data_IF_298756302424
#
_entry.id   IF_298756302424
#
_cell.length_a   1.000
_cell.length_b   1.000
_cell.length_c   1.000
_cell.angle_alpha   90.00
_cell.angle_beta   90.00
_cell.angle_gamma   90.00
#
_symmetry.space_group_name_H-M   'P 1'
#
loop_
_entity.id
_entity.type
_entity.pdbx_description
1 polymer ?
#
# COMPACT_ATOMS: atom_id res chain seq x y z
N UNK A 1 4.66 -9.78 16.44
CA UNK A 1 6.33 -9.81 15.16
C UNK A 1 7.13 -8.28 15.78
N UNK A 2 8.29 -8.71 15.98
CA UNK A 2 9.45 -7.53 16.24
C UNK A 2 9.63 -7.41 14.53
N UNK A 3 9.27 -6.62 13.90
CA UNK A 3 9.77 -5.87 13.16
C UNK A 3 11.64 -5.33 13.25
N UNK A 4 12.52 -5.05 12.49
CA UNK A 4 13.61 -4.83 12.52
C UNK A 4 14.07 -3.26 12.93
N UNK A 5 12.78 -2.40 13.33
CA UNK A 5 12.97 -1.27 14.29
C UNK A 5 11.99 -1.64 15.38
N UNK A 6 12.02 -2.26 16.32
CA UNK A 6 11.32 -2.54 17.54
C UNK A 6 9.86 -2.73 17.66
N UNK A 7 9.43 -2.82 16.07
CA UNK A 7 7.34 -2.20 16.19
C UNK A 7 6.74 -3.19 16.45
N UNK A 8 6.06 -3.30 17.55
CA UNK A 8 5.17 -4.43 17.88
C UNK A 8 4.01 -4.14 17.96
N UNK A 9 3.41 -4.54 17.05
CA UNK A 9 1.41 -4.40 17.40
C UNK A 9 0.55 -5.50 18.20
N UNK A 10 -0.06 -5.53 18.86
CA UNK A 10 -0.98 -6.46 19.50
C UNK A 10 -2.32 -5.39 19.89
N UNK A 11 -3.14 -6.38 18.84
CA UNK A 11 -4.62 -5.75 18.91
C UNK A 11 -4.58 -4.37 18.39
N UNK A 12 -5.24 -3.58 19.10
CA UNK A 12 -5.60 -2.22 18.77
C UNK A 12 -4.15 -1.12 19.54
N UNK A 13 -2.85 -2.25 19.69
CA UNK A 13 -1.86 -1.43 20.31
C UNK A 13 -0.69 -1.81 19.60
N UNK A 14 0.44 -0.65 19.75
CA UNK A 14 1.71 -0.75 18.95
C UNK A 14 2.68 -0.48 20.39
N UNK A 15 3.97 -0.91 20.63
CA UNK A 15 5.13 -0.57 20.82
C UNK A 15 6.08 -0.09 20.21
N UNK A 16 6.80 0.96 20.42
CA UNK A 16 7.90 1.40 19.72
C UNK A 16 8.43 1.86 20.47
N UNK A 17 9.94 1.73 19.59
CA UNK A 17 11.04 2.31 20.53
C UNK A 17 11.19 3.88 20.92
N UNK A 18 12.08 4.08 22.17
CA UNK A 18 11.63 5.30 22.79
C UNK A 18 12.39 6.03 22.11
N UNK A 19 13.48 5.85 21.52
CA UNK A 19 14.19 6.92 20.62
C UNK A 19 13.63 6.97 19.23
N UNK A 20 12.69 6.83 19.44
CA UNK A 20 11.89 6.94 17.67
C UNK A 20 11.34 8.51 17.97
N UNK A 21 11.43 9.49 16.56
CA UNK A 21 10.97 10.96 16.94
C UNK A 21 9.22 10.23 16.89
N UNK A 22 8.55 11.76 17.39
CA UNK A 22 6.81 11.46 17.48
C UNK A 22 6.39 11.40 16.38
N UNK A 23 6.91 12.10 15.02
CA UNK A 23 6.41 12.10 13.81
C UNK A 23 6.67 10.09 13.17
N UNK A 24 7.79 9.97 13.29
CA UNK A 24 8.23 8.33 12.96
C UNK A 24 6.96 6.90 13.54
N UNK A 25 7.12 7.48 14.95
CA UNK A 25 6.07 6.80 15.84
C UNK A 25 4.29 6.84 15.02
N UNK A 26 4.06 8.43 14.85
CA UNK A 26 2.89 8.26 14.57
C UNK A 26 2.94 7.79 13.06
N UNK A 27 3.55 8.15 12.06
CA UNK A 27 3.33 7.81 10.88
C UNK A 27 3.33 5.87 10.89
N UNK A 28 4.14 5.45 11.82
CA UNK A 28 3.94 3.87 12.11
C UNK A 28 2.90 3.23 12.30
N UNK A 29 2.29 4.49 13.78
CA UNK A 29 0.97 3.57 13.89
C UNK A 29 -0.21 4.03 12.94
N UNK A 30 -0.53 4.97 12.44
CA UNK A 30 -1.18 4.84 11.11
C UNK A 30 -1.08 4.07 10.34
N UNK A 31 -0.36 3.76 10.29
CA UNK A 31 0.29 2.71 8.86
C UNK A 31 -0.43 1.13 9.77
N UNK A 32 -0.21 1.02 10.78
CA UNK A 32 -0.42 -0.59 11.58
C UNK A 32 -1.61 -0.17 11.82
N UNK A 33 -2.43 0.56 11.75
CA UNK A 33 -4.37 1.07 11.72
C UNK A 33 -4.66 0.48 10.73
N UNK A 34 -4.28 0.71 9.52
CA UNK A 34 -4.49 0.41 8.56
C UNK A 34 -4.63 -0.89 8.27
N UNK A 35 -4.08 -1.75 8.21
CA UNK A 35 -4.23 -3.19 7.75
C UNK A 35 -5.76 -4.18 8.97
N UNK A 36 -6.55 -3.92 9.43
CA UNK A 36 -7.27 -4.62 10.06
C UNK A 36 -8.47 -4.27 9.10
N UNK A 37 -8.72 -2.74 8.86
CA UNK A 37 -10.05 -2.81 8.22
C UNK A 37 -9.58 -3.42 6.58
N UNK A 38 -8.42 -4.09 6.13
CA UNK A 38 -8.68 -4.91 4.98
C UNK A 38 -8.75 -6.30 4.90
N UNK A 39 -10.26 -6.70 4.19
CA UNK A 39 -10.62 -7.89 4.58
C UNK A 39 -9.79 -8.72 3.05
N UNK A 40 -8.88 -9.54 3.67
CA UNK A 40 -7.90 -10.31 2.74
C UNK A 40 -8.58 -11.70 2.78
N UNK A 41 -10.14 -12.18 3.71
CA UNK A 41 -10.80 -13.11 3.10
C UNK A 41 -11.64 -13.46 2.45
N UNK A 42 -11.90 -12.45 1.73
CA UNK A 42 -12.82 -12.51 0.59
C UNK A 42 -12.38 -13.21 -0.82
N UNK A 43 -12.43 -14.10 -1.14
CA UNK A 43 -12.26 -14.70 -2.33
C UNK A 43 -12.95 -14.29 -3.47
N UNK A 44 -13.49 -13.51 -3.17
CA UNK A 44 -14.27 -12.73 -4.67
C UNK A 44 -13.20 -10.87 -4.95
N UNK A 45 -12.54 -10.73 -3.79
CA UNK A 45 -11.47 -9.86 -3.59
C UNK A 45 -10.36 -10.35 -5.08
N UNK A 46 -9.89 -11.96 -4.52
CA UNK A 46 -9.22 -12.02 -4.94
C UNK A 46 -8.67 -12.63 -6.87
N UNK A 47 -10.38 -12.81 -6.99
CA UNK A 47 -10.50 -13.21 -8.30
C UNK A 47 -11.00 -11.31 -9.51
N UNK A 48 -11.12 -10.97 -8.33
CA UNK A 48 -11.22 -9.14 -8.89
C UNK A 48 -10.17 -8.49 -9.27
N UNK A 49 -9.13 -8.84 -8.38
CA UNK A 49 -7.71 -8.32 -8.31
C UNK A 49 -6.67 -9.28 -8.99
N UNK A 50 -7.28 -10.35 -10.05
CA UNK A 50 -6.33 -11.38 -10.49
C UNK A 50 -5.45 -10.35 -11.99
N UNK A 51 -6.50 -9.42 -12.84
CA UNK A 51 -5.81 -8.73 -13.71
C UNK A 51 -4.56 -7.75 -13.05
N UNK A 52 -4.73 -7.40 -11.89
CA UNK A 52 -3.39 -6.75 -11.42
C UNK A 52 -2.06 -7.58 -10.88
N UNK A 53 -2.61 -8.87 -10.29
CA UNK A 53 -1.71 -10.11 -10.21
C UNK A 53 -0.83 -10.39 -11.17
N UNK A 54 -1.65 -10.54 -12.49
CA UNK A 54 -0.58 -11.19 -13.58
C UNK A 54 -0.26 -10.10 -14.40
N UNK A 55 0.03 -8.82 -14.08
CA UNK A 55 0.18 -7.82 -14.59
C UNK A 55 1.89 -7.48 -14.22
N UNK A 56 2.63 -7.22 -15.83
CA UNK A 56 3.96 -8.21 -16.06
C UNK A 56 5.27 -7.03 -14.94
N UNK A 57 4.72 -5.42 -15.17
CA UNK A 57 5.59 -4.74 -13.90
C UNK A 57 5.66 -5.22 -12.21
N UNK A 58 4.04 -5.94 -12.27
CA UNK A 58 3.88 -6.20 -10.92
C UNK A 58 4.56 -7.79 -10.37
N UNK A 59 4.44 -8.96 -11.50
CA UNK A 59 5.32 -10.06 -11.24
C UNK A 59 6.71 -9.73 -11.21
N UNK A 60 7.30 -8.93 -12.18
CA UNK A 60 8.47 -8.70 -12.23
C UNK A 60 9.02 -7.72 -11.09
N UNK A 61 8.10 -7.29 -10.02
CA UNK A 61 8.91 -6.75 -9.06
C UNK A 61 8.82 -7.56 -7.66
N UNK A 62 7.78 -8.60 -7.55
CA UNK A 62 7.61 -9.59 -7.28
C UNK A 62 8.63 -10.65 -7.18
N UNK A 63 8.96 -10.95 -7.99
CA UNK A 63 9.99 -12.19 -8.46
C UNK A 63 11.64 -11.35 -8.30
N UNK A 64 12.04 -10.33 -8.00
CA UNK A 64 13.17 -9.56 -7.96
C UNK A 64 13.17 -8.89 -6.70
N UNK A 65 12.35 -8.58 -5.90
CA UNK A 65 12.95 -7.76 -5.04
C UNK A 65 13.64 -8.05 -3.45
N UNK A 66 14.63 -7.85 -3.02
CA UNK A 66 14.67 -8.33 -1.45
C UNK A 66 13.87 -8.88 -0.57
N UNK A 67 14.03 -10.15 -0.72
CA UNK A 67 12.67 -11.13 0.59
C UNK A 67 13.22 -10.73 1.59
N UNK A 68 13.83 -10.28 2.09
CA UNK A 68 13.74 -9.39 3.38
C UNK A 68 13.17 -8.20 3.82
N UNK A 69 12.77 -7.45 2.79
CA UNK A 69 11.45 -6.53 2.60
C UNK A 69 10.11 -7.88 3.45
N UNK A 70 9.93 -8.40 3.05
CA UNK A 70 9.22 -9.74 3.51
C UNK A 70 7.36 -9.47 3.04
N UNK A 71 7.63 -9.06 1.73
CA UNK A 71 6.58 -8.64 1.20
C UNK A 71 6.43 -9.93 -0.54
N UNK A 72 6.14 -10.89 0.43
CA UNK A 72 6.93 -12.24 -0.66
C UNK A 72 5.55 -13.12 -1.53
N UNK A 73 4.61 -12.61 -1.28
CA UNK A 73 3.35 -12.89 -1.83
C UNK A 73 2.97 -11.65 -2.82
N UNK A 74 1.80 -11.96 -3.32
CA UNK A 74 1.16 -11.09 -4.22
C UNK A 74 -0.12 -10.77 -3.09
N UNK A 75 -0.74 -10.99 -2.50
CA UNK A 75 -1.03 -11.36 -1.53
C UNK A 75 -1.03 -10.12 -0.35
N UNK A 76 -0.06 -10.54 0.27
CA UNK A 76 1.29 -9.82 1.26
C UNK A 76 1.68 -8.01 0.32
N UNK A 77 2.11 -7.91 -0.37
CA UNK A 77 2.10 -6.90 -1.43
C UNK A 77 0.70 -6.00 -1.91
N UNK A 78 -0.30 -6.93 -2.04
CA UNK A 78 -1.59 -5.79 -2.27
C UNK A 78 -1.88 -5.20 -1.09
N UNK A 79 -1.97 -6.44 -0.12
CA UNK A 79 -2.25 -5.77 1.41
C UNK A 79 -1.41 -4.42 1.88
N UNK A 80 -0.51 -4.41 1.55
CA UNK A 80 1.06 -3.38 2.46
C UNK A 80 0.53 -2.15 0.81
N UNK A 81 0.04 -2.58 -0.08
CA UNK A 81 0.30 -1.68 -1.01
C UNK A 81 -1.53 -0.46 -0.82
N UNK A 82 -2.26 -1.48 -0.43
CA UNK A 82 -3.91 -0.89 0.01
C UNK A 82 -3.08 0.44 1.55
N UNK A 83 -2.43 -0.62 2.54
CA UNK A 83 -2.25 0.23 3.74
C UNK A 83 -1.34 1.09 3.22
N UNK A 84 -0.36 1.28 2.84
CA UNK A 84 0.64 2.66 2.20
C UNK A 84 -0.37 3.07 1.12
N UNK A 85 -0.80 3.17 0.46
CA UNK A 85 -1.88 4.23 -0.24
C UNK A 85 -2.97 4.95 1.02
N UNK A 86 -3.41 4.10 1.65
CA UNK A 86 -4.39 4.68 3.21
C UNK A 86 -3.92 5.59 3.78
N UNK A 87 -2.12 4.87 4.26
CA UNK A 87 -1.19 5.72 5.21
C UNK A 87 -1.09 7.31 4.68
N UNK A 88 -0.71 7.23 3.14
CA UNK A 88 -0.34 8.52 2.72
C UNK A 88 -1.35 9.56 2.46
N UNK A 89 -2.76 9.08 2.49
CA UNK A 89 -3.79 10.03 2.47
C UNK A 89 -4.03 10.64 3.97
N UNK A 90 -3.96 10.07 5.10
CA UNK A 90 -4.20 10.50 6.27
C UNK A 90 -2.90 11.11 6.59
N UNK A 91 -1.35 11.02 6.24
CA UNK A 91 -0.34 11.35 6.49
C UNK A 91 -0.46 13.06 6.00
N UNK A 92 -1.24 12.92 4.29
CA UNK A 92 -1.02 14.42 4.04
C UNK A 92 -2.17 15.09 4.50
N UNK A 93 -2.95 14.57 4.73
CA UNK A 93 -4.32 15.21 5.81
C UNK A 93 -3.55 15.99 6.95
N UNK A 94 -2.69 15.90 8.08
CA UNK A 94 -2.16 15.81 9.06
C UNK A 94 -0.52 16.34 8.70
N UNK A 95 -0.42 16.69 7.45
CA UNK A 95 0.59 17.73 7.24
C UNK A 95 1.97 16.90 7.64
N UNK A 96 2.17 15.32 7.74
CA UNK A 96 3.38 14.71 7.96
C UNK A 96 3.65 14.03 6.58
N UNK A 97 3.15 14.06 5.89
CA UNK A 97 3.59 12.96 4.64
C UNK A 97 4.51 13.51 3.90
N UNK A 98 5.38 12.45 3.39
CA UNK A 98 6.76 12.18 2.57
C UNK A 98 5.79 12.76 0.86
N UNK A 99 6.42 13.57 0.25
CA UNK A 99 5.88 13.60 -1.13
C UNK A 99 5.86 12.28 -2.05
N UNK A 100 4.35 11.80 -2.33
CA UNK A 100 4.09 10.34 -2.35
C UNK A 100 4.88 10.15 -3.44
N UNK A 101 5.24 10.48 -4.70
CA UNK A 101 6.06 10.25 -5.60
C UNK A 101 7.59 9.94 -5.41
N UNK A 102 7.99 10.17 -4.64
CA UNK A 102 9.24 10.32 -3.93
C UNK A 102 9.77 8.92 -2.76
N UNK A 103 8.17 8.99 -2.28
CA UNK A 103 8.05 7.87 -1.65
C UNK A 103 7.93 6.01 -2.10
N UNK A 104 7.15 6.54 -3.36
CA UNK A 104 6.93 4.84 -3.74
C UNK A 104 8.10 4.83 -4.73
N UNK A 105 9.10 5.67 -5.48
CA UNK A 105 10.55 5.79 -5.66
C UNK A 105 11.48 5.02 -5.05
N UNK A 106 11.44 5.73 -3.56
CA UNK A 106 12.48 4.99 -2.73
C UNK A 106 12.37 4.07 -1.70
N UNK A 107 11.17 3.79 -1.61
CA UNK A 107 11.01 2.69 -0.26
C UNK A 107 10.91 1.53 -1.03
N UNK A 108 11.52 0.59 -0.46
CA UNK A 108 11.65 -0.59 -0.60
C UNK A 108 12.53 -0.83 -2.26
N UNK A 109 13.28 0.07 -2.60
CA UNK A 109 13.55 0.27 -3.96
C UNK A 109 12.27 -0.18 -5.04
N UNK A 110 12.02 0.57 -4.60
CA UNK A 110 10.21 1.02 -5.56
C UNK A 110 9.93 0.01 -5.95
N UNK A 111 9.41 -0.94 -4.84
CA UNK A 111 8.67 -2.38 -5.06
C UNK A 111 7.38 -2.07 -4.85
N UNK A 112 6.85 -1.16 -4.41
CA UNK A 112 5.33 -0.41 -4.06
C UNK A 112 4.39 0.00 -5.03
N UNK A 113 4.86 -0.33 -6.45
CA UNK A 113 4.15 0.02 -7.60
C UNK A 113 2.58 -0.18 -7.55
N UNK A 114 1.82 -1.24 -6.59
CA UNK A 114 0.66 -1.48 -6.67
C UNK A 114 0.23 0.04 -5.38
N UNK A 115 0.82 0.29 -4.74
CA UNK A 115 0.35 1.45 -4.17
C UNK A 115 0.38 2.94 -4.82
N UNK A 116 1.18 2.81 -5.52
CA UNK A 116 1.73 4.18 -6.63
C UNK A 116 1.04 4.46 -7.00
N UNK A 117 -0.16 3.46 -8.40
CA UNK A 117 -1.01 2.89 -9.21
C UNK A 117 -2.49 3.34 -8.54
N UNK A 118 -2.63 2.76 -6.73
CA UNK A 118 -4.01 2.82 -6.51
C UNK A 118 -4.23 4.61 -5.62
N UNK A 119 -3.06 5.23 -5.37
CA UNK A 119 -3.04 6.09 -5.09
C UNK A 119 -3.39 6.77 -5.96
N UNK A 120 -2.91 6.94 -6.65
CA UNK A 120 -3.10 7.45 -8.36
C UNK A 120 -4.72 7.71 -8.47
N UNK A 121 -5.43 6.71 -8.50
CA UNK A 121 -6.82 6.01 -9.14
C UNK A 121 -7.53 6.90 -7.64
N UNK A 122 -7.11 6.03 -6.93
CA UNK A 122 -7.62 6.90 -5.55
C UNK A 122 -7.91 7.88 -5.31
N UNK A 123 -6.45 8.96 -5.88
CA UNK A 123 -6.79 10.26 -5.79
C UNK A 123 -7.84 11.11 -6.86
N UNK A 124 -7.96 10.54 -7.87
CA UNK A 124 -8.99 10.61 -8.59
C UNK A 124 -9.90 11.12 -8.43
N UNK A 125 -10.54 9.72 -8.11
CA UNK A 125 -11.58 8.97 -7.49
C UNK A 125 -12.53 10.02 -5.93
N UNK A 126 -11.36 11.36 -5.47
CA UNK A 126 -11.62 11.73 -4.16
C UNK A 126 -12.01 10.85 -3.35
N UNK A 127 -11.12 9.71 -2.81
CA UNK A 127 -11.17 9.00 -2.09
C UNK A 127 -10.80 9.19 -0.41
N UNK A 128 -10.09 10.22 -0.29
CA UNK A 128 -9.51 10.65 0.83
C UNK A 128 -10.29 11.39 1.30
N UNK A 129 -11.87 12.08 0.55
CA UNK A 129 -12.88 12.70 0.80
C UNK A 129 -13.84 11.81 1.20
N UNK A 130 -14.55 10.46 0.62
CA UNK A 130 -15.84 10.23 0.35
C UNK A 130 -15.21 9.06 1.16
N UNK A 131 -14.19 8.33 1.38
CA UNK A 131 -13.47 7.25 2.47
C UNK A 131 -14.45 6.15 1.38
N UNK A 132 -14.74 4.75 2.14
CA UNK A 132 -15.06 3.44 1.81
C UNK A 132 -14.23 2.39 2.19
N UNK A 133 -14.47 1.31 2.07
CA UNK A 133 -14.12 -0.10 2.12
C UNK A 133 -13.32 -0.04 0.65
N UNK A 134 -11.60 -0.22 1.40
CA UNK A 134 -10.91 -0.73 0.22
C UNK A 134 -11.06 -1.83 -0.88
N UNK A 135 -11.44 -2.77 0.08
CA UNK A 135 -11.53 -4.04 -0.67
C UNK A 135 -12.80 -3.84 -0.98
N UNK A 136 -14.02 -3.36 -1.26
CA UNK A 136 -15.24 -3.07 -1.91
C UNK A 136 -14.68 -2.02 -3.32
N UNK A 137 -14.06 -1.50 -3.02
CA UNK A 137 -13.16 -0.78 -3.70
C UNK A 137 -12.61 -0.89 -5.21
N UNK A 138 -11.46 -2.30 -4.78
CA UNK A 138 -10.40 -3.20 -5.38
C UNK A 138 -11.95 -3.98 -5.97
N UNK A 139 -13.10 -4.54 -5.21
CA UNK A 139 -14.07 -5.43 -6.93
C UNK A 139 -14.58 -5.40 -7.62
N UNK A 140 -14.47 -3.27 -7.52
CA UNK A 140 -15.10 -2.58 -9.00
C UNK A 140 -14.30 -2.68 -10.09
N UNK A 141 -14.41 -3.50 -11.11
CA UNK A 141 -14.03 -3.49 -11.94
C UNK A 141 -13.52 -3.03 -13.01
N UNK A 142 -13.54 -1.57 -13.24
CA UNK A 142 -13.27 -0.38 -13.65
C UNK A 142 -12.36 0.52 -12.59
N UNK A 143 -12.58 0.43 -11.48
CA UNK A 143 -11.26 0.59 -10.56
C UNK A 143 -10.20 -0.29 -10.94
N UNK A 144 -9.90 -1.70 -10.92
CA UNK A 144 -8.85 -2.66 -11.50
C UNK A 144 -8.36 -1.94 -12.54
N UNK A 145 -9.39 -1.94 -13.72
CA UNK A 145 -8.60 -1.37 -14.92
C UNK A 145 -8.27 -0.25 -15.21
N UNK A 146 -8.44 0.42 -14.07
CA UNK A 146 -8.03 2.34 -14.20
C UNK A 146 -6.19 1.66 -13.72
N UNK A 147 -6.16 0.88 -12.17
CA UNK A 147 -5.03 0.64 -11.81
C UNK A 147 -4.14 -0.01 -12.62
N UNK A 148 -4.66 -0.71 -13.57
CA UNK A 148 -3.57 -1.68 -14.60
C UNK A 148 -3.27 -0.55 -15.55
N UNK A 149 -3.99 0.41 -16.37
CA UNK A 149 -3.51 1.50 -16.70
C UNK A 149 -2.34 2.16 -16.30
N UNK A 150 -2.86 2.41 -14.97
CA UNK A 150 -1.73 3.18 -14.22
C UNK A 150 0.04 2.37 -14.00
N UNK A 151 -0.22 1.56 -14.30
CA UNK A 151 0.79 0.42 -13.80
C UNK A 151 1.64 -0.06 -15.37
N UNK A 152 0.47 0.27 -16.56
CA UNK A 152 1.20 0.30 -17.77
C UNK A 152 2.10 1.24 -17.84
N UNK A 153 1.72 2.42 -17.32
CA UNK A 153 2.57 3.79 -17.63
C UNK A 153 4.01 3.78 -16.84
N UNK A 154 3.34 3.72 -15.57
CA UNK A 154 4.84 3.12 -14.38
C UNK A 154 5.77 2.61 -15.06
N UNK A 155 5.17 1.09 -16.31
CA UNK A 155 6.26 -0.13 -16.57
C UNK A 155 6.89 1.19 -17.59
N UNK A 156 6.20 1.94 -18.67
CA UNK A 156 6.59 2.53 -19.40
C UNK A 156 7.64 3.93 -19.17
N UNK A 157 7.39 4.69 -18.18
CA UNK A 157 8.10 5.75 -17.33
C UNK A 157 8.15 5.73 -15.66
N UNK A 158 9.29 4.84 -15.24
CA UNK A 158 9.54 4.45 -13.34
C UNK A 158 9.55 5.81 -12.73
N UNK A 159 9.05 5.22 -11.79
CA UNK A 159 8.89 6.09 -10.64
C UNK A 159 9.99 6.77 -10.16
#
# INVERSE_FOLDING_TARGET
>A
FARPHGIKVTGNRFLTEAELSPEIVLRTAIHEMMHPPFDTAAAALWAAVEPIRVHPLVADRLAHHDPSFGYNSFEGLLEEGVVKTLDQFIAERLGIAVPAEERWRKNDQGLHVIAAALYRVMREDRYDETGGNAAAYLRDPEHVRRIVAVLDRIAENPL
#
